data_IF_125544070571
#
_entry.id   IF_125544070571
#
_cell.length_a   1.000
_cell.length_b   1.000
_cell.length_c   1.000
_cell.angle_alpha   90.00
_cell.angle_beta   90.00
_cell.angle_gamma   90.00
#
_symmetry.space_group_name_H-M   'P 1'
#
loop_
_entity.id
_entity.type
_entity.pdbx_description
1 polymer ?
#
# COMPACT_ATOMS: atom_id res chain seq x y z
N UNK A 1 9.89 2.64 -17.17
CA UNK A 1 9.37 1.66 -16.08
C UNK A 1 11.03 1.10 -15.65
N UNK A 2 11.21 0.44 -16.65
CA UNK A 2 12.46 -0.49 -16.22
C UNK A 2 13.99 0.26 -16.18
N UNK A 3 14.39 1.60 -16.66
CA UNK A 3 15.14 2.34 -16.19
C UNK A 3 15.48 3.16 -14.94
N UNK A 4 14.28 3.46 -14.56
CA UNK A 4 13.48 3.98 -13.34
C UNK A 4 14.15 3.13 -12.21
N UNK A 5 13.29 1.79 -12.71
CA UNK A 5 14.01 0.37 -11.82
C UNK A 5 15.40 0.52 -11.56
N UNK A 6 15.70 0.15 -12.17
CA UNK A 6 16.82 -0.24 -12.65
C UNK A 6 18.30 0.91 -11.69
N UNK A 7 17.81 2.24 -12.23
CA UNK A 7 18.79 3.14 -11.36
C UNK A 7 18.25 3.04 -9.90
N UNK A 8 17.18 2.65 -9.67
CA UNK A 8 17.01 3.19 -7.88
C UNK A 8 17.32 1.96 -7.21
N UNK A 9 17.47 0.61 -8.01
CA UNK A 9 18.36 -0.35 -7.31
C UNK A 9 19.61 -0.04 -7.09
N UNK A 10 20.45 0.37 -8.22
CA UNK A 10 21.64 0.69 -7.60
C UNK A 10 21.99 1.82 -7.06
N UNK A 11 21.40 2.91 -6.78
CA UNK A 11 20.78 4.15 -5.83
C UNK A 11 20.81 3.44 -4.38
N UNK A 12 20.15 2.42 -4.21
CA UNK A 12 19.75 1.65 -3.14
C UNK A 12 20.44 0.80 -2.62
N UNK A 13 21.28 -0.02 -3.48
CA UNK A 13 22.32 -1.35 -3.49
C UNK A 13 20.76 -2.28 -2.83
N UNK A 14 19.52 -2.31 -3.19
CA UNK A 14 19.06 -3.07 -2.37
C UNK A 14 17.67 -3.20 -4.12
N UNK A 15 17.97 -4.62 -3.81
CA UNK A 15 16.96 -4.75 -5.44
C UNK A 15 15.71 -5.97 -4.11
N UNK A 16 15.03 -4.90 -3.05
CA UNK A 16 13.80 -5.18 -2.16
C UNK A 16 13.01 -4.65 -2.59
N UNK A 17 11.95 -5.38 -2.60
CA UNK A 17 10.44 -4.83 -3.26
C UNK A 17 9.58 -5.46 -1.59
N UNK A 18 9.24 -4.08 -1.27
CA UNK A 18 8.36 -3.84 0.44
C UNK A 18 6.49 -4.22 -0.58
N UNK A 19 6.14 -5.79 0.38
CA UNK A 19 4.86 -5.85 0.07
C UNK A 19 3.55 -5.11 0.42
N UNK A 20 2.83 -4.32 0.38
CA UNK A 20 1.78 -3.80 1.17
C UNK A 20 0.11 -4.63 0.85
N UNK A 21 0.25 -5.33 1.65
CA UNK A 21 -0.70 -6.66 1.99
C UNK A 21 -1.51 -6.68 3.45
N UNK A 22 -1.89 -5.46 3.89
CA UNK A 22 -2.81 -5.40 4.83
C UNK A 22 -3.40 -5.98 4.91
N UNK A 23 -3.86 -6.69 6.16
CA UNK A 23 -4.82 -7.62 6.37
C UNK A 23 -5.20 -6.98 7.90
N UNK A 24 -6.75 -6.58 8.23
CA UNK A 24 -7.22 -5.55 9.50
C UNK A 24 -6.95 -6.18 10.37
N UNK A 25 -6.62 -7.67 11.13
CA UNK A 25 -6.49 -8.54 12.21
C UNK A 25 -4.84 -8.27 12.37
N UNK A 26 -3.86 -7.84 11.10
CA UNK A 26 -2.56 -7.77 11.15
C UNK A 26 -2.34 -6.33 11.53
N UNK A 27 -3.42 -5.44 11.62
CA UNK A 27 -2.85 -4.03 11.55
C UNK A 27 -3.31 -3.92 13.25
N UNK A 28 -2.10 -3.24 14.03
CA UNK A 28 -2.33 -3.30 15.62
C UNK A 28 -3.30 -2.42 15.81
N UNK A 29 -3.78 -2.88 17.28
CA UNK A 29 -5.36 -2.54 17.42
C UNK A 29 -5.38 -1.30 17.60
N UNK A 30 -3.94 -0.14 18.24
CA UNK A 30 -4.07 1.08 18.16
C UNK A 30 -3.96 2.24 17.25
N UNK A 31 -3.61 1.39 16.35
CA UNK A 31 -4.29 1.77 14.41
C UNK A 31 -5.70 1.85 14.02
N UNK A 32 -6.46 0.62 14.84
CA UNK A 32 -7.37 0.24 13.92
C UNK A 32 -8.41 1.32 15.46
N UNK A 33 -8.42 1.02 16.21
CA UNK A 33 -8.70 1.91 17.26
C UNK A 33 -9.28 3.23 16.50
N UNK A 34 -7.81 3.91 16.25
CA UNK A 34 -7.71 5.50 16.01
C UNK A 34 -8.62 5.67 15.16
N UNK A 35 -8.60 4.35 13.47
CA UNK A 35 -9.54 4.92 12.69
C UNK A 35 -11.09 4.80 12.93
N UNK A 36 -11.35 3.65 13.74
CA UNK A 36 -12.44 3.35 13.96
C UNK A 36 -13.03 4.83 14.96
N UNK A 37 -12.75 5.41 15.50
CA UNK A 37 -12.93 6.93 16.75
C UNK A 37 -13.15 7.74 15.52
N UNK A 38 -12.70 7.80 14.59
CA UNK A 38 -12.88 8.90 13.76
C UNK A 38 -13.85 8.29 12.25
N UNK A 39 -14.10 7.30 12.18
CA UNK A 39 -15.25 6.85 11.29
C UNK A 39 -15.88 6.16 10.79
N UNK A 40 -16.05 5.48 12.75
CA UNK A 40 -16.70 4.22 13.02
C UNK A 40 -15.93 3.41 12.91
N UNK A 41 -17.01 2.19 12.94
CA UNK A 41 -16.71 0.33 13.15
C UNK A 41 -17.37 0.36 11.93
N UNK A 42 -16.82 0.45 10.47
CA UNK A 42 -17.44 1.01 8.83
C UNK A 42 -16.25 0.13 8.22
N UNK A 43 -16.71 0.39 6.93
CA UNK A 43 -15.60 -0.07 5.58
C UNK A 43 -15.05 1.18 5.30
N UNK A 44 -15.33 2.34 5.71
CA UNK A 44 -14.38 3.38 5.54
C UNK A 44 -13.68 3.64 6.73
N UNK A 45 -13.79 2.87 8.13
CA UNK A 45 -12.73 3.00 8.84
C UNK A 45 -11.84 1.85 8.72
N UNK A 46 -12.18 0.44 8.32
CA UNK A 46 -11.20 -0.28 8.06
C UNK A 46 -9.79 -0.19 7.41
N UNK A 47 -10.71 0.46 5.74
CA UNK A 47 -9.77 1.34 4.76
C UNK A 47 -9.10 1.98 5.31
N UNK A 48 -9.37 3.26 6.10
CA UNK A 48 -8.89 4.15 7.14
C UNK A 48 -7.73 3.40 7.63
N UNK A 49 -7.67 2.33 8.61
CA UNK A 49 -6.84 1.86 9.52
C UNK A 49 -5.57 1.39 8.48
N UNK A 50 -5.87 0.56 7.29
CA UNK A 50 -4.98 -0.23 6.31
C UNK A 50 -4.28 1.07 5.59
N UNK A 51 -4.84 2.30 5.37
CA UNK A 51 -4.30 3.06 4.87
C UNK A 51 -3.21 3.89 5.70
N UNK A 52 -3.83 4.09 6.97
CA UNK A 52 -2.41 4.71 7.99
C UNK A 52 -1.23 3.49 8.39
N UNK A 53 -1.67 2.22 8.23
CA UNK A 53 -0.80 1.08 8.51
C UNK A 53 0.16 1.21 7.17
N UNK A 54 -0.24 1.36 6.11
CA UNK A 54 0.69 1.25 5.10
C UNK A 54 1.37 2.40 4.29
N UNK A 55 0.87 3.71 5.10
CA UNK A 55 1.65 4.82 5.08
C UNK A 55 2.72 4.95 5.77
N UNK A 56 2.81 4.11 7.40
CA UNK A 56 3.74 4.06 8.25
C UNK A 56 4.78 3.49 7.54
N UNK A 57 4.47 2.03 7.10
CA UNK A 57 5.43 1.54 5.87
C UNK A 57 6.25 2.27 5.07
N UNK A 58 5.38 2.76 4.15
CA UNK A 58 6.05 3.41 3.48
C UNK A 58 7.13 4.58 3.94
N UNK A 59 6.61 5.26 4.51
CA UNK A 59 7.39 6.29 5.55
C UNK A 59 8.74 6.04 6.21
N UNK A 60 8.66 4.61 6.73
CA UNK A 60 10.27 4.05 6.96
C UNK A 60 10.92 3.44 6.19
N UNK A 61 10.61 2.51 4.82
CA UNK A 61 10.96 2.31 3.87
C UNK A 61 11.21 3.07 3.00
N UNK A 62 10.81 4.37 2.37
CA UNK A 62 11.10 4.64 0.80
C UNK A 62 12.02 5.35 0.51
N UNK A 63 13.56 5.24 1.75
CA UNK A 63 14.29 5.83 1.14
C UNK A 63 15.29 4.52 0.72
N UNK A 64 15.11 3.20 1.72
CA UNK A 64 15.77 1.77 1.39
C UNK A 64 15.38 1.25 0.37
N UNK A 65 14.35 0.96 -0.20
CA UNK A 65 13.80 0.26 -1.18
C UNK A 65 13.50 1.23 -2.52
N UNK A 66 13.61 -0.27 -3.46
CA UNK A 66 13.34 0.88 -5.13
C UNK A 66 11.91 1.02 -5.49
N UNK A 67 11.25 -0.04 -4.86
CA UNK A 67 9.51 -0.64 -4.91
C UNK A 67 9.20 -0.89 -4.35
N UNK A 68 7.62 -0.88 -4.07
CA UNK A 68 6.61 -1.50 -3.46
C UNK A 68 5.61 -2.43 -4.23
N UNK A 69 4.82 -3.58 -3.66
CA UNK A 69 4.06 -3.86 -4.25
C UNK A 69 2.41 -4.08 -3.54
N UNK A 70 1.51 -3.23 -3.56
CA UNK A 70 0.78 -3.30 -3.09
C UNK A 70 -0.20 -4.78 -3.61
N UNK A 71 -0.99 -5.64 -2.59
CA UNK A 71 -2.13 -6.64 -3.16
C UNK A 71 -3.24 -6.28 -2.66
N UNK A 72 -4.12 -5.60 -4.41
CA UNK A 72 -5.43 -5.27 -4.40
C UNK A 72 -6.56 -5.90 -3.74
N UNK A 73 -6.17 -7.30 -3.58
CA UNK A 73 -7.64 -8.61 -2.98
C UNK A 73 -7.39 -7.84 -1.18
N UNK A 74 -6.43 -6.97 -1.22
CA UNK A 74 -6.45 -6.71 0.42
C UNK A 74 -7.04 -5.43 0.38
N UNK A 75 -7.47 -5.13 -0.29
CA UNK A 75 -7.80 -3.84 -0.07
C UNK A 75 -9.59 -3.52 -0.74
N UNK A 76 -9.62 -4.48 -2.02
CA UNK A 76 -11.26 -4.54 -2.45
C UNK A 76 -12.47 -5.41 -1.32
N UNK A 77 -12.05 -6.07 -0.26
CA UNK A 77 -12.66 -6.65 0.10
C UNK A 77 -13.61 -5.86 1.25
N UNK A 78 -13.00 -4.67 1.49
CA UNK A 78 -13.61 -3.25 1.56
C UNK A 78 -14.12 -2.44 1.05
N UNK A 79 -15.00 -2.77 -0.84
CA UNK A 79 -15.87 -2.29 -1.49
C UNK A 79 -14.87 -1.07 -1.91
N UNK A 80 -15.50 0.10 -2.36
CA UNK A 80 -15.05 0.66 -2.43
C UNK A 80 -14.49 1.90 -1.93
N UNK A 81 -14.96 1.98 -0.05
CA UNK A 81 -13.99 2.75 0.35
C UNK A 81 -12.05 1.54 0.33
N UNK A 82 -12.14 0.66 0.50
CA UNK A 82 -11.01 -0.31 0.36
C UNK A 82 -9.76 0.77 -0.69
N UNK A 83 -11.21 0.18 -2.34
CA UNK A 83 -10.64 0.42 -3.79
C UNK A 83 -10.06 2.25 -3.52
N UNK A 84 -10.57 3.56 -2.73
CA UNK A 84 -9.99 4.29 -2.27
C UNK A 84 -9.11 4.61 -1.46
N UNK A 85 -8.87 3.81 -0.68
CA UNK A 85 -7.24 3.63 -0.17
C UNK A 85 -6.18 3.09 -0.84
N UNK A 86 -6.86 1.60 -1.67
CA UNK A 86 -5.78 1.83 -2.64
C UNK A 86 -4.97 2.82 -3.27
N UNK A 87 -5.87 3.24 -4.02
CA UNK A 87 -5.42 4.36 -4.81
C UNK A 87 -5.15 5.56 -3.88
N UNK A 88 -5.14 5.71 -2.81
CA UNK A 88 -4.36 6.83 -2.05
C UNK A 88 -3.26 6.15 -1.44
N UNK A 89 -3.06 4.83 -1.40
CA UNK A 89 -1.22 4.09 -1.10
C UNK A 89 -0.91 4.44 -2.51
N UNK A 90 -1.12 3.84 -3.91
CA UNK A 90 -0.19 4.00 -4.99
C UNK A 90 0.05 5.26 -5.19
N UNK A 91 -0.85 6.37 -5.40
CA UNK A 91 -0.31 7.84 -5.28
C UNK A 91 0.44 8.34 -3.98
N UNK A 92 0.65 7.99 -3.22
CA UNK A 92 1.38 8.43 -1.64
C UNK A 92 3.05 7.57 -2.43
N UNK A 93 2.80 6.50 -2.39
CA UNK A 93 4.08 5.48 -3.31
C UNK A 93 4.59 6.02 -4.30
N UNK A 94 3.70 6.52 -4.98
CA UNK A 94 4.48 7.62 -6.60
C UNK A 94 5.23 8.87 -6.12
N UNK A 95 4.24 9.75 -4.84
CA UNK A 95 5.04 10.61 -4.61
C UNK A 95 6.52 10.55 -3.46
N UNK A 96 6.73 9.57 -2.81
CA UNK A 96 7.94 9.43 -2.68
C UNK A 96 8.64 8.58 -3.74
N UNK A 97 8.04 8.92 -5.23
CA UNK A 97 9.19 8.03 -6.01
C UNK A 97 9.33 6.91 -6.33
N UNK A 98 8.78 6.10 -5.37
CA UNK A 98 8.75 4.78 -5.32
C UNK A 98 8.24 4.05 -7.28
N UNK A 99 8.88 2.89 -7.70
CA UNK A 99 8.09 2.13 -8.35
C UNK A 99 6.94 1.31 -7.54
N UNK A 100 5.64 1.09 -8.26
CA UNK A 100 4.14 0.96 -7.88
C UNK A 100 4.05 -0.26 -8.82
N UNK A 101 3.93 -1.75 -8.36
CA UNK A 101 3.97 -3.14 -9.02
C UNK A 101 2.65 -3.46 -8.20
N UNK A 102 1.44 -3.11 -8.88
CA UNK A 102 -0.07 -3.69 -9.00
C UNK A 102 0.16 -5.38 -8.62
N UNK A 103 -0.13 -6.08 -7.53
CA UNK A 103 -0.37 -6.94 -7.83
C UNK A 103 -1.96 -7.83 -7.99
N UNK A 104 -2.64 -7.70 -8.88
CA UNK A 104 -3.75 -7.81 -9.40
C UNK A 104 -4.15 -9.20 -10.10
N UNK A 105 -3.34 -9.84 -10.46
CA UNK A 105 -3.15 -11.24 -11.21
C UNK A 105 -4.21 -11.03 -11.95
N UNK A 106 -4.71 -9.65 -12.82
CA UNK A 106 -5.26 -9.57 -13.69
C UNK A 106 -4.92 -10.43 -15.22
N UNK A 107 -6.06 -11.32 -16.03
CA UNK A 107 -6.19 -11.91 -16.90
C UNK A 107 -7.36 -11.88 -17.38
N UNK A 108 -8.01 -11.00 -18.64
CA UNK A 108 -9.31 -11.20 -19.44
C UNK A 108 -8.71 -11.22 -20.86
N UNK A 109 -10.15 -11.82 -21.62
CA UNK A 109 -9.69 -12.03 -22.99
C UNK A 109 -9.19 -11.25 -24.18
N UNK A 110 -8.84 -9.75 -23.68
CA UNK A 110 -8.12 -8.53 -24.53
C UNK A 110 -9.71 -7.98 -24.86
#
# INVERSE_FOLDING_TARGET
MINKLTAKIQKTNAPIVVGLDPMLNYIPNHVQEKAFKEYGETLEGAAEAIWQFNKEIVDKTYDLIPAVKPQIAMYEQFGIPGLMAYKKTVDYCKSKDLVVIGDIKRGDIG
#
